data_IF_676869234287
#
_entry.id   IF_676869234287
#
_cell.length_a   1.000
_cell.length_b   1.000
_cell.length_c   1.000
_cell.angle_alpha   90.00
_cell.angle_beta   90.00
_cell.angle_gamma   90.00
#
_symmetry.space_group_name_H-M   'P 1'
#
loop_
_entity.id
_entity.type
_entity.pdbx_description
1 polymer ?
#
# COMPACT_ATOMS: atom_id res chain seq x y z
N UNK A 1 11.57 -3.04 3.35
CA UNK A 1 10.70 -3.44 2.48
C UNK A 1 10.29 -4.12 3.92
N UNK A 2 9.02 -4.24 3.95
CA UNK A 2 8.01 -4.75 5.35
C UNK A 2 7.05 -6.19 4.43
N UNK A 3 8.03 -7.23 4.37
CA UNK A 3 7.22 -8.11 3.94
C UNK A 3 7.13 -9.05 4.38
N UNK A 4 7.15 -9.53 5.92
CA UNK A 4 6.49 -10.39 6.36
C UNK A 4 5.61 -9.88 7.36
N UNK A 5 4.62 -10.84 7.78
CA UNK A 5 3.32 -10.07 8.46
C UNK A 5 3.65 -9.69 9.81
N UNK A 6 4.08 -10.37 10.48
CA UNK A 6 4.93 -9.64 11.85
C UNK A 6 5.44 -8.32 11.18
N UNK A 7 6.20 -8.25 10.38
CA UNK A 7 7.18 -6.70 10.35
C UNK A 7 5.83 -6.06 10.19
N UNK A 8 4.91 -5.87 9.56
CA UNK A 8 3.76 -5.04 9.32
C UNK A 8 3.32 -4.45 10.53
N UNK A 9 3.36 -5.57 11.57
CA UNK A 9 2.62 -4.91 12.96
C UNK A 9 4.08 -3.87 13.84
N UNK A 10 5.42 -5.24 13.81
CA UNK A 10 6.52 -4.65 14.31
C UNK A 10 7.35 -3.28 13.79
N UNK A 11 7.25 -3.29 12.55
CA UNK A 11 8.25 -2.30 11.83
C UNK A 11 7.58 -0.88 11.31
N UNK A 12 5.96 -1.31 10.78
CA UNK A 12 5.38 -0.32 10.35
C UNK A 12 4.01 0.00 11.05
N UNK A 13 4.10 -0.55 12.28
CA UNK A 13 2.87 0.11 12.99
C UNK A 13 1.44 -0.78 12.69
N UNK A 14 1.54 -1.55 12.01
CA UNK A 14 0.18 -2.49 11.13
C UNK A 14 -0.90 -2.50 12.77
N UNK A 15 -1.77 -2.65 13.29
CA UNK A 15 -2.50 -2.73 14.19
C UNK A 15 -2.46 -4.44 14.34
N UNK A 16 -1.94 -5.67 15.28
CA UNK A 16 -2.40 -6.70 14.94
C UNK A 16 -3.55 -7.27 14.89
N UNK A 17 -4.36 -6.95 15.98
CA UNK A 17 -5.95 -7.25 15.42
C UNK A 17 -6.03 -7.15 13.64
N UNK A 18 -5.86 -6.17 13.39
CA UNK A 18 -6.76 -5.96 11.92
C UNK A 18 -5.99 -7.44 11.03
N UNK A 19 -4.28 -7.54 11.61
CA UNK A 19 -3.77 -8.74 10.54
C UNK A 19 -4.45 -9.75 10.80
N UNK A 20 -5.25 -10.28 12.27
CA UNK A 20 -5.70 -11.30 12.29
C UNK A 20 -7.07 -11.54 11.67
N UNK A 21 -8.23 -9.93 11.88
CA UNK A 21 -9.04 -10.24 11.52
C UNK A 21 -9.32 -10.23 9.59
N UNK A 22 -8.59 -9.57 9.18
CA UNK A 22 -8.46 -9.49 7.62
C UNK A 22 -7.32 -10.11 7.07
N UNK A 23 -6.25 -10.58 7.89
CA UNK A 23 -5.07 -11.32 6.74
C UNK A 23 -4.10 -9.85 6.33
N UNK A 24 -3.05 -10.33 6.06
CA UNK A 24 -1.86 -9.50 5.13
C UNK A 24 -2.52 -8.71 3.90
N UNK A 25 -3.48 -9.09 3.41
CA UNK A 25 -3.50 -8.88 1.95
C UNK A 25 -5.30 -7.92 2.01
N UNK A 26 -5.67 -6.73 2.54
CA UNK A 26 -7.02 -6.59 2.53
C UNK A 26 -6.55 -4.52 2.59
N UNK A 27 -7.35 -3.92 2.13
CA UNK A 27 -7.22 -2.21 1.83
C UNK A 27 -6.72 -1.34 3.17
N UNK A 28 -7.83 -1.83 3.81
CA UNK A 28 -6.92 -1.49 5.52
C UNK A 28 -5.75 -2.01 6.01
N UNK A 29 -5.21 -2.86 5.61
CA UNK A 29 -3.46 -3.24 5.82
C UNK A 29 -3.23 -2.42 4.83
N UNK A 30 -3.23 -2.41 3.95
CA UNK A 30 -2.80 -1.24 2.95
C UNK A 30 -2.84 0.29 3.42
N UNK A 31 -3.91 0.77 3.77
CA UNK A 31 -3.40 2.10 4.51
C UNK A 31 -3.07 2.01 5.84
N UNK A 32 -2.94 1.20 6.67
CA UNK A 32 -2.12 0.81 7.56
C UNK A 32 -0.62 1.42 7.48
N UNK A 33 -0.26 0.74 6.38
CA UNK A 33 1.22 0.37 6.22
C UNK A 33 1.54 2.03 5.25
N UNK A 34 0.85 2.41 5.09
CA UNK A 34 1.15 3.38 4.50
C UNK A 34 1.12 5.01 5.75
N UNK A 35 0.23 4.71 6.34
CA UNK A 35 0.14 5.65 7.26
C UNK A 35 1.30 5.46 8.94
N UNK A 36 1.41 4.13 8.82
CA UNK A 36 2.90 3.99 9.66
C UNK A 36 3.83 4.25 9.43
N UNK A 37 4.25 4.09 7.86
CA UNK A 37 5.46 4.40 6.77
C UNK A 37 5.52 6.02 7.21
N UNK A 38 4.63 6.38 6.97
CA UNK A 38 4.53 8.08 7.16
C UNK A 38 4.85 8.74 8.40
N UNK A 39 4.54 8.15 9.65
CA UNK A 39 4.35 8.30 10.72
C UNK A 39 5.90 8.48 11.68
N UNK A 40 5.99 6.64 11.45
CA UNK A 40 7.57 6.36 11.71
C UNK A 40 9.00 6.80 11.35
N UNK A 41 8.56 7.45 10.02
CA UNK A 41 9.68 8.02 9.74
C UNK A 41 9.97 9.23 9.23
N UNK A 42 9.08 10.03 9.38
CA UNK A 42 8.54 11.22 9.91
C UNK A 42 8.19 12.05 8.17
N UNK A 43 7.91 10.88 7.22
CA UNK A 43 7.93 11.40 5.94
C UNK A 43 6.91 12.43 5.29
N UNK A 44 6.78 13.17 4.79
CA UNK A 44 5.57 13.64 3.92
C UNK A 44 4.54 13.09 3.52
N UNK A 45 4.84 11.72 2.64
CA UNK A 45 3.64 11.16 2.44
C UNK A 45 4.31 9.55 2.34
N UNK A 46 3.47 8.63 2.62
CA UNK A 46 3.57 7.20 2.70
C UNK A 46 3.00 6.57 2.33
N UNK A 47 3.63 5.50 1.59
CA UNK A 47 3.00 4.70 0.14
C UNK A 47 3.30 3.17 1.31
N UNK A 48 1.97 2.41 1.10
CA UNK A 48 1.88 1.30 1.68
C UNK A 48 1.13 0.20 0.74
N UNK A 49 1.79 -0.54 0.20
CA UNK A 49 1.06 -1.37 -0.74
C UNK A 49 0.98 -3.37 -0.22
N UNK A 50 0.32 -3.92 -0.58
CA UNK A 50 -0.10 -5.47 0.08
C UNK A 50 -0.58 -5.85 -1.42
N UNK A 51 -0.85 -7.46 -1.60
CA UNK A 51 -1.43 -7.69 -2.87
C UNK A 51 -0.58 -9.10 -3.07
N UNK A 52 -0.98 -9.90 -3.91
CA UNK A 52 -0.80 -11.45 -4.26
C UNK A 52 -0.28 -11.51 -5.69
N UNK A 53 1.13 -11.16 -5.90
CA UNK A 53 1.63 -11.77 -6.70
C UNK A 53 1.72 -13.13 -7.66
N UNK A 54 1.47 -14.05 -6.93
CA UNK A 54 1.44 -15.36 -7.16
C UNK A 54 2.52 -15.99 -7.54
N UNK A 55 2.57 -16.78 -7.86
CA UNK A 55 1.70 -17.87 -8.71
C UNK A 55 0.19 -18.48 -7.88
N UNK A 56 0.48 -18.65 -6.34
CA UNK A 56 -0.86 -18.89 -5.39
C UNK A 56 -1.73 -17.68 -4.86
N UNK A 57 -2.53 -18.04 -4.59
CA UNK A 57 -3.41 -17.43 -4.39
C UNK A 57 -3.51 -17.25 -2.61
N UNK A 58 -3.08 -15.55 -1.89
CA UNK A 58 -3.09 -15.81 0.05
C UNK A 58 -4.75 -15.31 0.19
N UNK A 59 -4.90 -15.77 1.46
CA UNK A 59 -6.07 -15.30 2.36
C UNK A 59 -6.85 -14.98 1.63
N UNK A 60 -7.60 -16.06 0.30
CA UNK A 60 -8.94 -16.17 -0.39
C UNK A 60 -8.49 -14.54 -1.07
N UNK A 61 -7.67 -14.22 -1.41
CA UNK A 61 -7.95 -12.99 -2.48
C UNK A 61 -6.75 -13.89 -3.73
N UNK A 62 -7.38 -13.31 -4.78
CA UNK A 62 -6.96 -13.62 -5.72
C UNK A 62 -5.43 -13.36 -6.46
N UNK A 63 -4.83 -14.39 -7.32
CA UNK A 63 -3.53 -13.64 -7.37
C UNK A 63 -3.95 -12.46 -8.54
N UNK A 64 -3.45 -11.22 -8.49
CA UNK A 64 -3.28 -9.86 -9.48
C UNK A 64 -4.05 -9.02 -8.43
N UNK A 65 -4.52 -9.14 -7.16
CA UNK A 65 -5.09 -8.17 -6.15
C UNK A 65 -4.00 -7.76 -5.55
N UNK A 66 -3.89 -6.21 -5.38
CA UNK A 66 -3.27 -5.23 -5.02
C UNK A 66 -3.73 -4.25 -4.35
N UNK A 67 -3.74 -3.73 -2.73
CA UNK A 67 -4.26 -2.69 -2.66
C UNK A 67 -2.74 -2.16 -2.51
N UNK A 68 -2.99 -0.03 -2.96
CA UNK A 68 -1.96 0.84 -2.73
C UNK A 68 -2.54 1.86 -1.69
N UNK A 69 -2.31 1.54 -0.72
CA UNK A 69 -2.45 2.92 0.36
C UNK A 69 -1.18 4.18 0.08
N UNK A 70 -2.03 5.08 0.10
CA UNK A 70 -0.87 6.59 0.34
C UNK A 70 -1.92 7.23 1.85
N UNK A 71 -0.62 8.00 2.08
CA UNK A 71 -1.18 8.78 3.65
C UNK A 71 -0.01 10.00 3.43
N UNK A 72 -1.09 11.30 3.42
CA UNK A 72 -0.06 12.69 3.21
C UNK A 72 -1.03 13.73 3.78
N UNK A 73 -0.24 15.11 3.85
CA UNK A 73 -0.73 15.74 4.57
C UNK A 73 -2.53 16.13 4.01
N UNK A 74 -3.08 15.76 2.95
CA UNK A 74 -4.38 15.55 2.56
C UNK A 74 -5.33 14.38 3.42
N UNK A 75 -4.66 13.59 3.69
CA UNK A 75 -5.29 12.61 4.59
C UNK A 75 -5.26 11.17 3.50
N UNK A 76 -5.55 9.75 4.16
CA UNK A 76 -5.19 8.83 3.62
C UNK A 76 -6.52 8.42 2.21
N UNK A 77 -5.61 7.42 1.20
CA UNK A 77 -6.58 6.77 0.34
C UNK A 77 -6.14 5.59 0.26
N UNK A 78 -6.91 4.60 -0.39
CA UNK A 78 -6.70 3.34 -1.02
C UNK A 78 -7.10 2.67 -2.07
N UNK A 79 -6.36 2.41 -2.78
CA UNK A 79 -6.71 1.83 -4.54
C UNK A 79 -6.74 0.76 -4.09
N UNK A 80 -7.54 0.04 -4.97
CA UNK A 80 -7.91 -1.48 -5.49
C UNK A 80 -7.29 -1.27 -6.67
N UNK A 81 -6.37 -2.55 -6.86
CA UNK A 81 -5.78 -3.20 -8.45
C UNK A 81 -6.12 -3.94 -8.81
N UNK A 82 -6.51 -4.70 -9.89
CA UNK A 82 -6.96 -5.90 -10.91
C UNK A 82 -5.75 -5.94 -11.24
N UNK A 83 -4.67 -6.86 -11.43
CA UNK A 83 -3.59 -7.23 -12.26
C UNK A 83 -4.10 -8.80 -12.84
N UNK A 84 -3.10 -8.66 -13.98
CA UNK A 84 -3.07 -9.52 -14.97
C UNK A 84 -1.71 -9.70 -15.28
N UNK A 85 -1.19 -11.55 -15.59
CA UNK A 85 0.50 -11.67 -15.68
C UNK A 85 0.37 -12.80 -14.64
N UNK A 86 2.39 -13.10 -14.96
CA UNK A 86 2.65 -13.54 -14.13
C UNK A 86 3.22 -12.63 -12.66
N UNK A 87 3.95 -13.39 -12.08
CA UNK A 87 4.33 -12.78 -10.62
C UNK A 87 5.09 -11.46 -11.01
N UNK A 88 6.21 -11.25 -12.02
CA UNK A 88 6.93 -10.34 -12.62
C UNK A 88 6.30 -9.27 -13.28
N UNK A 89 5.21 -9.35 -13.83
CA UNK A 89 4.12 -8.76 -14.76
C UNK A 89 3.39 -8.10 -13.96
N UNK A 90 2.98 -8.84 -12.53
CA UNK A 90 2.56 -7.60 -11.66
C UNK A 90 3.15 -7.07 -10.67
N UNK A 91 4.25 -7.70 -10.29
CA UNK A 91 5.13 -6.79 -9.76
C UNK A 91 5.59 -5.02 -10.06
N UNK A 92 5.83 -5.36 -11.49
CA UNK A 92 6.28 -4.06 -12.08
C UNK A 92 5.04 -3.14 -11.92
N UNK A 93 3.45 -3.87 -12.51
CA UNK A 93 2.61 -2.85 -12.87
C UNK A 93 2.44 -2.45 -11.77
N UNK A 94 2.29 -3.15 -10.70
CA UNK A 94 2.07 -2.69 -9.40
C UNK A 94 2.39 -1.45 -8.80
N UNK A 95 4.65 -1.30 -8.69
CA UNK A 95 5.79 -0.46 -8.70
C UNK A 95 4.84 1.02 -9.40
N UNK A 96 4.85 0.77 -10.81
CA UNK A 96 3.94 1.72 -11.44
C UNK A 96 2.94 2.56 -10.77
N UNK A 97 2.07 1.82 -10.86
CA UNK A 97 0.35 2.32 -10.06
C UNK A 97 0.87 2.96 -8.76
N UNK A 98 1.73 2.32 -7.70
CA UNK A 98 1.77 3.07 -6.48
C UNK A 98 2.75 4.54 -7.30
N UNK A 99 3.75 4.52 -7.80
CA UNK A 99 4.00 5.73 -7.98
C UNK A 99 3.91 6.40 -9.11
N UNK A 100 2.47 6.12 -9.79
CA UNK A 100 1.52 7.44 -10.34
C UNK A 100 0.35 7.64 -9.38
N UNK A 101 0.23 7.00 -8.10
CA UNK A 101 -0.46 7.46 -7.21
C UNK A 101 0.10 8.52 -6.31
N UNK A 102 1.59 8.24 -5.81
CA UNK A 102 2.18 9.28 -5.31
C UNK A 102 2.39 10.65 -5.87
N UNK A 103 2.60 10.59 -7.38
CA UNK A 103 3.14 11.53 -8.19
C UNK A 103 1.95 12.36 -8.85
N UNK A 104 0.77 11.83 -8.47
CA UNK A 104 -0.49 12.73 -8.26
C UNK A 104 -0.82 13.56 -7.35
N UNK A 105 -0.84 12.94 -5.83
CA UNK A 105 -0.99 13.55 -5.07
C UNK A 105 0.43 14.53 -4.58
N UNK A 106 1.16 14.09 -4.94
CA UNK A 106 2.77 15.59 -5.15
C UNK A 106 2.23 16.66 -6.14
N UNK A 107 1.70 16.53 -7.35
CA UNK A 107 1.60 17.78 -8.03
C UNK A 107 -0.29 18.16 -7.89
N UNK A 108 -1.06 17.41 -6.83
CA UNK A 108 -1.94 17.70 -6.54
C UNK A 108 -2.03 19.44 -5.23
N UNK A 109 -1.04 18.66 -4.26
CA UNK A 109 -0.35 19.49 -3.70
C UNK A 109 0.44 20.59 -3.82
N UNK A 110 1.13 20.64 -4.93
CA UNK A 110 1.59 21.35 -5.41
C UNK A 110 0.82 22.71 -6.16
N UNK A 111 -0.54 21.95 -6.52
CA UNK A 111 -1.10 23.57 -6.96
C UNK A 111 -1.76 23.87 -6.40
N UNK A 112 -2.05 23.65 -4.90
CA UNK A 112 -2.61 23.88 -3.82
C UNK A 112 -1.88 24.73 -2.80
N UNK A 113 -0.49 24.93 -3.41
CA UNK A 113 0.33 25.45 -2.62
C UNK A 113 0.79 27.52 -3.07
N UNK A 114 0.52 28.11 -2.53
CA UNK A 114 0.32 29.94 -2.83
C UNK A 114 1.95 29.34 -3.68
N UNK A 115 2.32 30.45 -4.54
CA UNK A 115 3.49 30.79 -5.55
C UNK A 115 4.62 31.11 -4.86
#
# INVERSE_FOLDING_TARGET
MVYATDLKATLAGVPVPLLHAEGPVSPDVAGALAAGARDRLGATYGLGVTGVAGPDSQGGRPVGTVYVGLAGPGGGTVRQLTLSGDRDAIRAATVEAALAELLAAVRARSAELPA
#
